data_IF_400719692552
#
_entry.id   IF_400719692552
#
_cell.length_a   1.000
_cell.length_b   1.000
_cell.length_c   1.000
_cell.angle_alpha   90.00
_cell.angle_beta   90.00
_cell.angle_gamma   90.00
#
_symmetry.space_group_name_H-M   'P 1'
#
loop_
_entity.id
_entity.type
_entity.pdbx_description
1 polymer ?
#
# COMPACT_ATOMS: atom_id res chain seq x y z
N UNK A 1 21.56 22.66 -2.24
CA UNK A 1 21.89 21.42 -1.18
C UNK A 1 23.18 19.85 -1.61
N UNK A 2 24.06 19.98 -0.28
CA UNK A 2 25.29 18.98 -1.14
C UNK A 2 24.17 17.81 -0.36
N UNK A 3 24.68 16.42 -1.18
CA UNK A 3 24.29 15.53 -0.85
C UNK A 3 25.38 14.42 -0.23
N UNK A 4 24.89 14.16 1.07
CA UNK A 4 25.86 13.22 1.51
C UNK A 4 25.60 11.77 1.67
N UNK A 5 26.56 10.68 1.08
CA UNK A 5 25.80 9.62 1.18
C UNK A 5 26.57 8.65 2.03
N UNK A 6 26.13 8.40 2.83
CA UNK A 6 26.46 6.67 3.65
C UNK A 6 26.43 5.35 3.76
N UNK A 7 27.09 4.62 3.17
CA UNK A 7 27.34 3.37 3.37
C UNK A 7 26.05 2.68 4.62
N UNK A 8 25.65 2.19 3.85
CA UNK A 8 24.14 1.26 5.43
C UNK A 8 25.18 0.40 5.92
N UNK A 9 26.14 -0.84 5.61
CA UNK A 9 27.39 -1.13 6.69
C UNK A 9 27.93 -0.04 7.50
N UNK A 10 27.54 1.09 7.24
CA UNK A 10 28.18 1.79 8.42
C UNK A 10 27.21 1.99 9.57
N UNK A 11 26.06 2.10 9.36
CA UNK A 11 24.92 2.73 10.40
C UNK A 11 24.92 1.40 10.97
N UNK A 12 24.90 0.46 10.75
CA UNK A 12 24.53 -1.16 11.32
C UNK A 12 22.91 -1.49 11.81
N UNK A 13 21.78 -0.44 11.15
CA UNK A 13 20.68 -0.33 11.95
C UNK A 13 20.05 -1.50 11.11
N UNK A 14 20.28 -2.10 9.61
CA UNK A 14 19.88 -2.89 9.36
C UNK A 14 19.69 -4.59 9.72
N UNK A 15 18.70 -5.18 9.71
CA UNK A 15 18.50 -6.61 10.40
C UNK A 15 19.05 -7.53 9.14
N UNK A 16 19.66 -8.48 9.96
CA UNK A 16 20.82 -9.36 8.74
C UNK A 16 20.43 -10.14 7.38
N UNK A 17 18.92 -10.39 7.37
CA UNK A 17 18.48 -10.74 6.13
C UNK A 17 18.82 -9.17 5.32
N UNK A 18 17.95 -8.07 5.82
CA UNK A 18 17.81 -6.81 4.97
C UNK A 18 19.36 -6.63 4.32
N UNK A 19 20.30 -6.59 5.60
CA UNK A 19 21.67 -6.67 5.23
C UNK A 19 22.02 -7.09 4.04
N UNK A 20 21.81 -8.67 3.51
CA UNK A 20 22.25 -9.50 2.57
C UNK A 20 21.27 -9.14 1.40
N UNK A 21 20.20 -8.70 1.52
CA UNK A 21 19.60 -8.49 0.35
C UNK A 21 20.69 -6.88 -0.70
N UNK A 22 20.57 -6.30 0.44
CA UNK A 22 21.30 -4.46 -0.26
C UNK A 22 22.48 -4.99 -0.50
N UNK A 23 23.35 -5.86 0.37
CA UNK A 23 24.65 -6.62 -0.39
C UNK A 23 24.67 -7.57 -1.59
N UNK A 24 23.82 -8.19 -1.61
CA UNK A 24 23.46 -8.83 -3.08
C UNK A 24 24.21 -10.29 -2.54
N UNK A 25 24.27 -11.00 -1.65
CA UNK A 25 24.36 -11.81 -1.32
C UNK A 25 24.08 -13.25 -2.16
N UNK A 26 25.05 -13.81 -2.88
CA UNK A 26 24.77 -15.03 -3.49
C UNK A 26 24.03 -16.11 -2.98
N UNK A 27 23.66 -16.70 -1.39
CA UNK A 27 23.15 -17.16 -1.01
C UNK A 27 21.69 -17.14 -1.39
N UNK A 28 21.28 -15.81 -2.00
CA UNK A 28 19.97 -15.44 -1.70
C UNK A 28 19.55 -15.05 -3.02
N UNK A 29 20.35 -15.68 -4.41
CA UNK A 29 19.86 -15.83 -5.75
C UNK A 29 18.38 -16.64 -5.71
N UNK A 30 17.69 -16.25 -6.71
CA UNK A 30 16.07 -16.59 -6.90
C UNK A 30 14.88 -16.16 -5.88
N UNK A 31 15.48 -15.68 -4.63
CA UNK A 31 14.25 -15.07 -3.58
C UNK A 31 13.93 -13.93 -3.94
N UNK A 32 14.90 -13.11 -4.72
CA UNK A 32 14.45 -11.60 -4.80
C UNK A 32 15.09 -11.34 -6.58
N UNK A 33 14.27 -10.25 -6.76
CA UNK A 33 15.45 -9.79 -8.21
C UNK A 33 15.90 -8.79 -7.60
N UNK A 34 17.32 -8.97 -7.84
CA UNK A 34 18.68 -8.26 -7.54
C UNK A 34 17.95 -6.28 -8.23
N UNK A 35 18.52 -5.39 -7.26
CA UNK A 35 18.25 -3.99 -7.22
C UNK A 35 18.73 -3.59 -8.39
N UNK A 36 18.39 -3.01 -9.59
CA UNK A 36 19.00 -2.69 -10.80
C UNK A 36 18.01 -1.22 -11.24
N UNK A 37 19.21 -0.43 -11.81
CA UNK A 37 18.84 0.75 -12.75
C UNK A 37 18.12 1.13 -13.66
N UNK A 38 18.13 -0.20 -14.27
CA UNK A 38 17.35 -0.34 -15.88
C UNK A 38 16.31 -1.86 -15.16
N UNK A 39 14.76 -1.69 -15.98
CA UNK A 39 14.24 -2.63 -15.71
C UNK A 39 15.02 -4.49 -16.30
N UNK A 40 14.18 -5.09 -15.81
CA UNK A 40 14.72 -6.48 -16.11
C UNK A 40 13.50 -6.24 -17.54
N UNK A 41 14.78 -6.72 -18.43
CA UNK A 41 13.71 -7.18 -19.55
C UNK A 41 12.50 -8.67 -20.05
N UNK A 42 13.14 -9.40 -19.09
CA UNK A 42 12.48 -10.84 -19.00
C UNK A 42 11.30 -10.62 -18.15
N UNK A 43 11.43 -9.82 -17.20
CA UNK A 43 10.29 -9.48 -16.26
C UNK A 43 9.52 -8.84 -16.88
N UNK A 44 9.78 -7.95 -17.57
CA UNK A 44 8.89 -6.35 -18.32
C UNK A 44 8.07 -7.64 -19.63
N UNK A 45 8.69 -8.44 -19.88
CA UNK A 45 7.68 -9.63 -20.58
C UNK A 45 6.93 -10.48 -20.76
N UNK A 46 7.13 -10.62 -19.31
CA UNK A 46 6.26 -11.74 -18.47
C UNK A 46 5.46 -10.81 -17.77
N UNK A 47 5.36 -9.30 -17.78
CA UNK A 47 4.42 -8.37 -16.88
C UNK A 47 3.64 -8.34 -18.19
N UNK A 48 3.61 -8.13 -19.52
CA UNK A 48 3.10 -7.20 -20.54
C UNK A 48 2.02 -8.00 -21.11
N UNK A 49 2.29 -9.94 -20.58
CA UNK A 49 1.12 -10.37 -20.45
C UNK A 49 0.12 -10.86 -19.29
N UNK A 50 0.57 -9.71 -18.51
CA UNK A 50 -0.04 -10.41 -17.24
C UNK A 50 -1.59 -10.18 -16.96
N UNK A 51 -1.77 -8.84 -17.83
CA UNK A 51 -3.54 -8.58 -17.52
C UNK A 51 -3.75 -8.17 -18.74
N UNK A 52 -5.26 -8.54 -18.94
CA UNK A 52 -6.29 -8.36 -20.29
C UNK A 52 -6.59 -6.57 -20.15
N UNK A 53 -7.00 -6.51 -21.32
CA UNK A 53 -7.69 -5.00 -21.90
C UNK A 53 -8.57 -5.20 -20.79
N UNK A 54 -9.29 -5.70 -20.70
CA UNK A 54 -10.69 -5.56 -19.74
C UNK A 54 -10.41 -5.12 -18.24
N UNK A 55 -8.82 -6.10 -17.84
CA UNK A 55 -8.44 -5.76 -16.35
C UNK A 55 -8.02 -4.33 -16.47
N UNK A 56 -7.33 -3.41 -17.36
CA UNK A 56 -6.41 -2.71 -17.27
C UNK A 56 -8.00 -1.02 -17.64
N UNK A 57 -8.62 -1.26 -18.34
CA UNK A 57 -9.94 -0.87 -18.17
C UNK A 57 -10.76 -0.92 -16.95
N UNK A 58 -10.67 -1.54 -16.34
CA UNK A 58 -11.56 -1.85 -14.95
C UNK A 58 -10.28 -0.77 -14.11
N UNK A 59 -9.46 -0.87 -14.12
CA UNK A 59 -8.41 -0.34 -13.64
C UNK A 59 -8.58 1.72 -13.90
N UNK A 60 -8.60 1.60 -15.06
CA UNK A 60 -8.92 3.19 -15.74
C UNK A 60 -10.05 3.72 -15.00
N UNK A 61 -11.47 3.06 -15.43
CA UNK A 61 -12.58 3.37 -14.66
C UNK A 61 -12.51 3.72 -13.30
N UNK A 62 -12.02 2.95 -12.33
CA UNK A 62 -11.62 3.35 -11.25
C UNK A 62 -11.01 4.16 -10.18
N UNK A 63 -10.16 4.55 -11.13
CA UNK A 63 -8.97 5.88 -10.91
C UNK A 63 -9.90 6.96 -11.27
N UNK A 64 -10.06 7.03 -12.42
CA UNK A 64 -11.29 8.00 -12.96
C UNK A 64 -12.67 8.51 -11.25
N UNK A 65 -13.13 7.35 -11.15
CA UNK A 65 -13.65 7.72 -10.30
C UNK A 65 -13.39 7.99 -9.02
N UNK A 66 -12.21 7.93 -8.53
CA UNK A 66 -11.33 8.13 -7.35
C UNK A 66 -11.05 9.26 -7.34
N UNK A 67 -10.68 9.84 -8.33
CA UNK A 67 -10.02 11.13 -8.73
C UNK A 67 -11.16 12.39 -9.23
N UNK A 68 -12.32 11.67 -9.27
CA UNK A 68 -13.62 12.60 -9.68
C UNK A 68 -13.83 14.30 -8.98
N UNK A 69 -12.63 14.39 -7.66
CA UNK A 69 -13.21 15.73 -6.84
C UNK A 69 -11.67 16.02 -7.07
N UNK A 70 -10.79 15.54 -7.66
CA UNK A 70 -9.50 15.87 -7.49
C UNK A 70 -9.05 17.13 -8.62
N UNK A 71 -8.48 18.17 -8.99
CA UNK A 71 -8.14 18.99 -9.55
C UNK A 71 -6.89 18.46 -9.97
N UNK A 72 -6.70 18.54 -11.69
CA UNK A 72 -5.48 18.15 -11.94
C UNK A 72 -5.31 16.90 -12.14
N UNK A 73 -6.20 15.76 -11.99
CA UNK A 73 -5.82 14.76 -11.81
C UNK A 73 -5.15 13.53 -13.17
N UNK A 74 -4.48 13.12 -12.93
CA UNK A 74 -3.00 12.38 -13.97
C UNK A 74 -3.92 11.58 -15.11
N UNK A 75 -4.57 11.96 -15.73
CA UNK A 75 -5.07 11.53 -16.73
C UNK A 75 -4.61 11.13 -17.94
N UNK A 76 -3.29 11.51 -18.38
CA UNK A 76 -2.54 10.86 -19.26
C UNK A 76 -1.41 9.54 -18.73
N UNK A 77 -1.99 9.14 -17.58
CA UNK A 77 -1.30 8.21 -16.70
C UNK A 77 -2.30 7.35 -16.82
N UNK A 78 -3.69 7.81 -16.60
CA UNK A 78 -4.76 6.69 -16.72
C UNK A 78 -5.25 5.92 -18.17
N UNK A 79 -4.80 6.94 -18.85
CA UNK A 79 -4.79 6.26 -20.49
C UNK A 79 -3.67 5.55 -20.65
N UNK A 80 -2.69 5.65 -20.38
CA UNK A 80 -0.94 4.81 -20.51
C UNK A 80 -1.52 3.57 -20.14
N UNK A 81 -2.26 3.26 -19.07
CA UNK A 81 -2.38 2.05 -18.35
C UNK A 81 -3.33 0.85 -18.80
N UNK A 82 -3.89 1.74 -20.47
CA UNK A 82 -4.76 0.81 -20.90
C UNK A 82 -3.55 -0.05 -21.82
N UNK A 83 -2.25 0.60 -22.41
CA UNK A 83 -1.78 -0.02 -23.28
C UNK A 83 -1.13 -1.41 -22.16
N UNK A 84 -0.76 -2.54 -22.72
CA UNK A 84 0.05 -3.93 -22.11
C UNK A 84 1.46 -3.46 -22.10
N UNK A 85 2.08 -2.30 -23.04
CA UNK A 85 3.25 -1.76 -22.54
C UNK A 85 3.61 -0.58 -21.44
N UNK A 86 3.14 -0.56 -20.80
CA UNK A 86 2.36 0.11 -19.25
C UNK A 86 2.90 -0.37 -18.43
N UNK A 87 3.55 0.14 -17.57
CA UNK A 87 3.99 -1.03 -15.99
C UNK A 87 3.64 0.04 -15.19
N UNK A 88 3.58 -0.61 -13.75
CA UNK A 88 3.22 0.27 -12.45
C UNK A 88 4.63 0.04 -11.84
N UNK A 89 5.54 0.98 -11.24
CA UNK A 89 6.06 1.30 -10.16
C UNK A 89 5.57 1.75 -9.02
N UNK A 90 4.75 0.05 -7.73
CA UNK A 90 4.40 0.88 -7.03
C UNK A 90 4.75 0.86 -5.60
N UNK A 91 4.81 1.18 -4.65
CA UNK A 91 4.75 1.56 -3.26
C UNK A 91 3.38 1.65 -2.37
N UNK A 92 3.18 1.67 -1.26
CA UNK A 92 2.07 1.90 -0.41
C UNK A 92 2.63 1.96 1.08
N UNK A 93 1.56 2.48 1.69
CA UNK A 93 1.64 2.30 3.26
C UNK A 93 0.15 2.73 3.69
N UNK A 94 0.01 2.73 5.41
CA UNK A 94 -1.43 3.22 5.74
C UNK A 94 -1.61 4.48 5.79
N UNK A 95 -2.76 5.32 5.73
CA UNK A 95 -3.24 6.17 5.87
C UNK A 95 -2.93 7.03 6.76
N UNK A 96 -1.30 7.23 7.50
CA UNK A 96 -1.00 7.86 8.65
C UNK A 96 -1.43 9.05 8.35
N UNK A 97 -1.57 9.94 9.56
CA UNK A 97 -1.96 11.48 9.33
C UNK A 97 -1.61 12.12 9.36
N UNK A 98 -1.78 13.36 8.45
CA UNK A 98 -0.31 14.17 7.70
C UNK A 98 0.92 13.49 7.65
N UNK A 99 1.42 12.16 6.80
CA UNK A 99 2.04 11.82 6.67
C UNK A 99 2.67 10.57 7.06
N UNK A 100 2.83 10.97 8.55
CA UNK A 100 2.91 10.20 9.63
C UNK A 100 4.30 9.81 9.52
N UNK A 101 5.55 9.31 9.49
CA UNK A 101 6.47 9.02 9.53
C UNK A 101 7.65 9.37 7.84
N UNK A 102 8.36 10.21 7.88
CA UNK A 102 9.15 10.48 6.76
C UNK A 102 9.24 9.55 6.25
N UNK A 103 9.42 8.12 6.04
CA UNK A 103 9.56 7.36 5.00
C UNK A 103 8.10 7.12 4.02
N UNK A 104 7.03 7.24 4.76
CA UNK A 104 5.67 7.88 3.77
C UNK A 104 6.69 8.55 2.27
N UNK A 105 6.92 9.59 2.70
CA UNK A 105 7.68 10.43 1.48
C UNK A 105 8.63 10.18 0.91
N UNK A 106 9.81 9.50 1.66
CA UNK A 106 10.63 8.72 0.74
C UNK A 106 10.40 7.54 -0.45
N UNK A 107 9.22 6.72 0.12
CA UNK A 107 8.72 5.65 -0.54
C UNK A 107 8.84 6.07 -1.69
N UNK A 108 7.19 6.70 -1.74
CA UNK A 108 6.46 7.94 -2.90
C UNK A 108 7.86 8.73 -3.76
N UNK A 109 8.58 9.36 -3.54
CA UNK A 109 9.75 10.03 -4.15
C UNK A 109 10.79 9.01 -4.99
N UNK A 110 10.86 7.54 -4.25
CA UNK A 110 11.49 6.34 -4.69
C UNK A 110 11.10 5.40 -5.91
N UNK A 111 9.54 5.43 -6.00
CA UNK A 111 9.02 4.63 -6.98
C UNK A 111 8.53 6.66 -8.37
N UNK A 112 8.52 6.94 -7.94
CA UNK A 112 8.57 8.72 -9.13
C UNK A 112 9.91 8.86 -10.03
N UNK A 113 11.28 8.20 -8.61
CA UNK A 113 12.78 8.21 -9.27
C UNK A 113 12.77 7.30 -10.35
N UNK A 114 12.17 6.38 -9.95
CA UNK A 114 12.82 4.94 -10.80
C UNK A 114 11.78 4.79 -11.84
N UNK A 115 10.48 5.05 -12.31
CA UNK A 115 9.85 5.32 -13.47
C UNK A 115 10.60 6.34 -14.17
N UNK A 116 10.84 8.06 -13.45
CA UNK A 116 11.39 8.69 -14.25
C UNK A 116 12.63 8.61 -14.95
N UNK A 117 13.68 7.77 -14.26
CA UNK A 117 14.27 7.06 -14.51
C UNK A 117 14.34 5.79 -16.05
N UNK A 118 13.65 5.06 -15.57
CA UNK A 118 13.16 3.70 -16.65
C UNK A 118 12.66 4.44 -17.60
N UNK A 119 11.70 5.33 -17.72
CA UNK A 119 11.27 6.32 -19.20
C UNK A 119 12.43 7.08 -19.43
N UNK A 120 12.93 7.32 -19.05
CA UNK A 120 14.39 7.90 -19.71
C UNK A 120 14.92 7.43 -20.78
N UNK A 121 15.01 6.07 -20.32
CA UNK A 121 15.88 4.63 -21.52
C UNK A 121 15.22 4.60 -22.73
N UNK A 122 13.76 5.48 -22.87
CA UNK A 122 12.85 5.00 -24.01
C UNK A 122 13.21 3.84 -24.88
N UNK A 123 12.74 2.78 -24.06
CA UNK A 123 12.66 1.88 -24.33
C UNK A 123 11.41 0.70 -24.82
N UNK A 124 10.06 1.77 -25.58
CA UNK A 124 9.42 1.73 -25.87
C UNK A 124 7.85 1.22 -25.12
N UNK A 125 8.42 1.22 -23.76
CA UNK A 125 7.66 1.18 -22.39
C UNK A 125 7.24 2.08 -21.45
N UNK A 126 6.07 2.06 -21.07
CA UNK A 126 6.23 3.32 -20.05
C UNK A 126 5.88 2.81 -18.51
N UNK A 127 6.57 3.85 -17.57
CA UNK A 127 6.69 3.24 -16.27
C UNK A 127 5.48 4.09 -15.39
N UNK A 128 4.35 4.56 -14.65
CA UNK A 128 3.78 4.73 -13.87
C UNK A 128 4.18 4.56 -12.53
N UNK A 129 4.48 5.70 -11.87
CA UNK A 129 4.62 5.38 -10.01
C UNK A 129 3.08 5.21 -9.61
N UNK A 130 2.97 4.58 -8.79
CA UNK A 130 1.99 4.21 -7.95
C UNK A 130 2.31 4.32 -6.41
N UNK A 131 1.14 5.06 -5.42
CA UNK A 131 1.01 4.90 -4.33
C UNK A 131 -0.28 4.15 -3.96
N UNK A 132 -0.09 2.45 -3.58
CA UNK A 132 -1.30 1.93 -3.06
C UNK A 132 -1.24 2.09 -1.52
N UNK A 133 -3.04 2.91 -1.14
CA UNK A 133 -3.58 3.00 0.20
C UNK A 133 -4.01 1.87 0.64
N UNK A 134 -2.93 1.13 1.96
CA UNK A 134 -3.29 0.19 2.50
C UNK A 134 -5.02 0.96 3.68
N UNK A 135 -6.05 1.08 3.16
CA UNK A 135 -6.99 1.30 3.20
C UNK A 135 -8.02 0.56 4.23
N UNK A 136 -7.96 -0.67 4.17
CA UNK A 136 -8.38 -1.75 4.20
C UNK A 136 -7.78 -2.59 5.48
N UNK A 137 -6.49 -1.60 6.32
CA UNK A 137 -6.35 -2.47 7.55
C UNK A 137 -7.11 -1.31 8.48
N UNK A 138 -7.08 -1.91 9.55
CA UNK A 138 -8.13 -1.35 11.02
C UNK A 138 -7.16 -1.00 11.60
N UNK A 139 -5.75 -0.85 12.10
CA UNK A 139 -4.70 -0.46 13.17
C UNK A 139 -4.50 1.36 12.76
N UNK A 140 -6.13 1.67 13.67
CA UNK A 140 -6.05 3.18 14.11
C UNK A 140 -4.78 3.97 15.17
N UNK A 141 -4.36 3.47 15.92
CA UNK A 141 -3.28 3.36 16.92
C UNK A 141 -2.12 3.71 16.13
N UNK A 142 -1.83 3.21 14.54
CA UNK A 142 -0.56 3.83 14.11
C UNK A 142 -1.02 4.93 13.18
N UNK A 143 -1.91 4.94 13.01
CA UNK A 143 -2.28 6.18 11.68
C UNK A 143 -2.88 7.46 12.50
N UNK A 144 -3.34 7.56 13.98
CA UNK A 144 -3.70 8.29 14.26
C UNK A 144 -3.01 9.82 14.80
N UNK A 145 -1.65 9.84 14.15
CA UNK A 145 -1.04 10.86 14.82
C UNK A 145 0.16 11.13 14.05
N UNK A 146 0.66 12.45 14.02
CA UNK A 146 1.87 12.82 13.64
C UNK A 146 2.93 13.45 14.61
N UNK A 147 4.29 13.64 14.30
CA UNK A 147 4.95 13.60 14.95
C UNK A 147 5.68 15.29 14.21
N UNK A 148 5.77 16.38 15.35
CA UNK A 148 6.43 17.79 15.12
C UNK A 148 7.28 18.20 16.10
N UNK A 149 8.91 18.61 15.64
CA UNK A 149 9.40 18.88 16.71
C UNK A 149 9.36 18.36 18.10
N UNK A 150 9.60 16.64 18.13
CA UNK A 150 9.44 15.84 19.25
C UNK A 150 8.25 15.69 20.27
N UNK A 151 7.15 16.69 19.55
CA UNK A 151 5.66 16.51 20.33
C UNK A 151 4.97 15.67 19.28
N UNK A 152 3.45 14.85 19.71
CA UNK A 152 2.98 14.17 19.06
C UNK A 152 1.92 14.68 18.64
N UNK A 153 1.16 15.06 18.08
CA UNK A 153 -0.59 15.54 17.70
C UNK A 153 -1.03 14.35 17.27
N UNK A 154 -2.51 13.98 18.21
CA UNK A 154 -3.33 12.82 18.07
C UNK A 154 -4.78 13.30 17.58
N UNK A 155 -5.12 12.65 16.97
CA UNK A 155 -6.56 12.72 16.45
C UNK A 155 -7.14 11.38 17.31
N UNK A 156 -8.06 11.95 18.78
CA UNK A 156 -8.46 11.11 19.64
C UNK A 156 -9.90 10.64 19.26
N UNK A 157 -9.90 9.27 18.79
CA UNK A 157 -11.40 8.64 18.85
C UNK A 157 -11.22 7.02 19.07
N UNK A 158 -12.66 6.77 19.33
CA UNK A 158 -12.56 5.67 19.05
C UNK A 158 -13.03 5.13 17.85
N UNK A 159 -12.27 4.25 17.01
CA UNK A 159 -12.79 3.88 15.81
C UNK A 159 -13.01 2.31 15.43
N UNK A 160 -13.37 1.82 14.65
CA UNK A 160 -13.92 0.49 14.48
C UNK A 160 -13.46 0.21 12.98
N UNK A 161 -13.18 -1.12 12.34
CA UNK A 161 -12.98 -1.24 10.63
C UNK A 161 -12.24 -0.75 9.92
N UNK A 162 -12.08 -0.58 9.11
CA UNK A 162 -10.89 -0.25 8.03
C UNK A 162 -10.82 1.30 7.75
N UNK A 163 -9.78 1.76 8.12
CA UNK A 163 -9.02 2.88 8.12
C UNK A 163 -9.81 4.24 7.43
N UNK A 164 -9.68 3.36 5.57
CA UNK A 164 -9.99 4.13 4.48
C UNK A 164 -11.43 4.75 4.86
N UNK A 165 -12.60 4.19 5.12
CA UNK A 165 -14.04 4.00 5.36
C UNK A 165 -14.07 4.88 6.90
N UNK A 166 -13.37 4.77 7.64
CA UNK A 166 -13.46 6.08 8.83
C UNK A 166 -13.83 7.65 8.41
N UNK A 167 -15.07 8.11 8.98
CA UNK A 167 -15.55 9.58 9.14
C UNK A 167 -13.66 10.70 9.35
N UNK A 168 -13.84 11.64 8.78
CA UNK A 168 -13.00 12.61 9.02
C UNK A 168 -13.45 13.50 9.52
N UNK A 169 -14.36 13.28 10.58
CA UNK A 169 -15.22 14.21 11.94
C UNK A 169 -13.99 14.26 12.86
N UNK A 170 -13.87 15.11 13.63
CA UNK A 170 -12.95 15.82 14.67
C UNK A 170 -11.73 16.04 14.43
N UNK A 171 -10.93 15.86 13.12
CA UNK A 171 -9.69 16.63 11.95
C UNK A 171 -9.71 18.25 12.47
N UNK A 172 -10.99 18.75 12.27
CA UNK A 172 -10.93 20.21 12.36
C UNK A 172 -10.45 20.45 13.89
N UNK A 173 -10.83 19.63 14.70
CA UNK A 173 -10.17 20.38 16.38
C UNK A 173 -8.72 19.50 16.18
N UNK A 174 -8.20 18.21 15.61
CA UNK A 174 -6.81 18.34 15.27
C UNK A 174 -6.11 19.83 14.79
N UNK A 175 -6.63 20.27 13.61
CA UNK A 175 -6.22 21.34 12.77
C UNK A 175 -6.29 22.58 13.68
N UNK A 176 -7.29 23.21 14.52
CA UNK A 176 -6.77 23.99 15.75
C UNK A 176 -5.50 24.03 16.44
N UNK A 177 -5.32 22.84 16.77
CA UNK A 177 -3.94 22.52 17.49
C UNK A 177 -2.94 22.35 16.73
N UNK A 178 -3.06 22.20 15.71
CA UNK A 178 -1.91 21.89 14.48
C UNK A 178 -1.67 23.76 14.47
N UNK A 179 -2.48 24.38 14.12
CA UNK A 179 -2.64 25.66 13.55
C UNK A 179 -1.74 26.76 15.46
N UNK A 180 -2.35 26.18 16.47
CA UNK A 180 -1.46 26.92 17.69
C UNK A 180 -0.08 26.34 17.46
N UNK A 181 0.49 25.09 17.17
CA UNK A 181 1.61 24.56 17.36
C UNK A 181 2.74 25.37 16.27
N UNK A 182 1.66 25.28 15.18
CA UNK A 182 3.21 26.34 13.86
C UNK A 182 2.96 27.23 14.18
N UNK A 183 2.28 28.40 14.98
CA UNK A 183 2.71 30.01 15.10
C UNK A 183 3.15 30.73 13.68
N UNK A 184 3.93 31.86 14.10
CA UNK A 184 4.48 32.77 12.95
C UNK A 184 5.45 31.93 12.36
N UNK A 185 5.55 30.31 12.18
CA UNK A 185 6.76 29.63 11.68
C UNK A 185 6.62 30.13 10.11
N UNK A 186 7.81 29.98 9.18
CA UNK A 186 7.70 30.00 7.96
C UNK A 186 6.66 29.04 6.92
N UNK A 187 5.68 28.91 6.10
CA UNK A 187 4.97 28.04 5.60
C UNK A 187 3.69 27.73 6.69
N UNK A 188 3.48 28.11 7.54
CA UNK A 188 2.59 27.70 8.78
C UNK A 188 1.44 28.34 7.88
N UNK A 189 0.34 28.70 6.94
CA UNK A 189 -0.61 28.84 6.37
C UNK A 189 -0.39 27.80 5.60
N UNK A 190 0.62 27.67 4.82
CA UNK A 190 0.66 26.33 3.81
C UNK A 190 0.29 25.29 4.47
N UNK A 191 0.52 24.53 5.18
CA UNK A 191 0.70 23.44 5.88
C UNK A 191 -0.72 23.71 6.68
N UNK A 192 -1.02 24.94 7.38
CA UNK A 192 -2.48 24.54 7.66
C UNK A 192 -3.46 24.14 6.28
N UNK A 193 -3.57 25.06 5.60
CA UNK A 193 -4.05 24.79 4.45
C UNK A 193 -4.40 23.30 3.94
N UNK A 194 -3.37 22.95 3.71
CA UNK A 194 -3.04 22.04 3.27
C UNK A 194 -3.42 20.66 3.74
N UNK A 195 -3.68 20.68 5.52
CA UNK A 195 -4.01 20.11 6.11
C UNK A 195 -5.42 20.30 6.28
N UNK A 196 -5.98 21.60 6.27
CA UNK A 196 -7.66 21.50 6.30
C UNK A 196 -8.40 21.14 4.83
N UNK A 197 -7.64 21.28 3.43
CA UNK A 197 -7.89 20.79 2.40
C UNK A 197 -7.77 19.63 2.22
N UNK A 198 -7.05 18.84 2.78
CA UNK A 198 -6.98 17.27 2.89
C UNK A 198 -8.12 16.70 3.90
N UNK A 199 -7.99 17.14 4.79
CA UNK A 199 -8.61 16.17 5.85
C UNK A 199 -10.02 16.41 6.43
N UNK A 200 -10.24 18.10 6.58
CA UNK A 200 -11.87 19.29 6.72
C UNK A 200 -12.31 18.87 5.88
N UNK A 201 -11.99 19.03 4.57
CA UNK A 201 -12.64 19.45 3.61
C UNK A 201 -13.44 17.68 2.50
N UNK A 202 -12.96 16.63 3.33
CA UNK A 202 -13.38 15.16 3.00
C UNK A 202 -13.93 14.47 3.83
N UNK A 203 -15.20 13.53 3.76
CA UNK A 203 -15.63 13.12 4.53
C UNK A 203 -15.27 11.77 4.81
N UNK A 204 -14.69 11.02 4.65
CA UNK A 204 -13.67 9.83 4.62
C UNK A 204 -12.12 9.63 4.38
N UNK A 205 -11.32 9.07 5.38
CA UNK A 205 -9.74 9.21 5.38
C UNK A 205 -8.80 8.80 4.06
N UNK A 206 -9.77 7.61 3.30
CA UNK A 206 -8.97 7.58 1.71
C UNK A 206 -9.21 8.56 0.97
N UNK A 207 -10.34 9.48 1.09
CA UNK A 207 -10.35 10.68 0.31
C UNK A 207 -9.24 11.74 0.68
N UNK A 208 -9.76 11.47 1.92
CA UNK A 208 -8.25 12.60 2.44
C UNK A 208 -7.20 12.68 1.82
N UNK A 209 -6.80 11.29 2.34
CA UNK A 209 -4.63 11.00 1.90
C UNK A 209 -4.55 10.44 0.34
N UNK A 210 -6.07 10.11 -0.24
CA UNK A 210 -5.56 10.25 -1.57
C UNK A 210 -5.34 11.86 -1.72
N UNK A 211 -6.13 12.82 -1.78
CA UNK A 211 -6.13 14.26 -1.95
C UNK A 211 -4.43 15.33 -1.43
N UNK A 212 -4.06 14.27 0.11
CA UNK A 212 -2.61 15.09 0.37
C UNK A 212 -2.11 14.45 -0.11
N UNK A 213 -1.57 13.01 -0.21
CA UNK A 213 -0.46 12.65 -1.48
C UNK A 213 -0.61 13.08 -3.03
N UNK A 214 -2.22 13.15 -3.47
CA UNK A 214 -1.83 14.43 -5.17
C UNK A 214 -1.39 16.03 -4.77
N UNK A 215 -1.78 16.13 -3.99
CA UNK A 215 -1.19 17.90 -3.63
C UNK A 215 0.24 17.86 -3.55
N UNK A 216 0.84 16.82 -2.84
CA UNK A 216 2.11 16.33 -2.71
C UNK A 216 2.94 16.38 -4.18
N UNK A 217 2.28 14.98 -4.54
CA UNK A 217 3.28 14.59 -5.72
C UNK A 217 2.54 14.48 -6.89
N UNK A 218 0.75 14.62 -6.85
CA UNK A 218 0.54 14.65 -8.47
C UNK A 218 1.19 14.69 -9.79
N UNK A 219 2.06 16.43 -9.62
CA UNK A 219 2.37 17.42 -10.05
C UNK A 219 3.62 16.12 -11.01
N UNK A 220 4.10 15.04 -10.25
CA UNK A 220 5.33 14.14 -10.41
C UNK A 220 4.68 12.73 -11.38
N UNK A 221 3.15 12.82 -11.72
CA UNK A 221 3.02 11.51 -12.00
C UNK A 221 2.23 10.28 -11.46
N UNK A 222 2.67 11.10 -10.30
CA UNK A 222 2.02 9.84 -9.35
C UNK A 222 0.79 9.85 -9.45
N UNK A 223 0.51 8.40 -9.36
CA UNK A 223 -1.18 7.64 -9.62
C UNK A 223 -1.49 7.28 -8.28
N UNK A 224 -2.35 7.48 -7.65
CA UNK A 224 -2.84 6.95 -5.94
C UNK A 224 -4.11 6.28 -6.22
N UNK A 225 -4.02 5.07 -5.46
CA UNK A 225 -5.39 3.67 -5.66
C UNK A 225 -5.56 3.50 -4.27
N UNK A 226 -7.03 3.42 -4.26
CA UNK A 226 -7.41 2.78 -3.45
C UNK A 226 -8.19 1.32 -3.80
N UNK A 227 -7.37 0.28 -2.81
CA UNK A 227 -8.18 -1.28 -3.25
C UNK A 227 -9.57 -1.55 -3.16
N UNK A 228 -9.89 -0.83 -2.57
CA UNK A 228 -11.24 -1.13 -1.18
C UNK A 228 -12.27 -0.68 -2.54
N UNK A 229 -12.57 -0.86 -3.30
CA UNK A 229 -13.65 -0.98 -4.43
C UNK A 229 -13.95 -2.46 -5.13
N UNK A 230 -15.35 -2.98 -4.79
CA UNK A 230 -16.27 -4.30 -5.40
C UNK A 230 -15.57 -4.20 -6.64
N UNK A 231 -15.27 -3.42 -7.91
CA UNK A 231 -14.87 -3.66 -8.98
C UNK A 231 -13.23 -4.21 -8.96
N UNK A 232 -12.24 -3.88 -8.25
CA UNK A 232 -11.14 -4.25 -7.89
C UNK A 232 -11.35 -5.80 -7.16
N UNK A 233 -12.07 -5.86 -6.12
CA UNK A 233 -12.32 -6.90 -5.26
C UNK A 233 -12.36 -8.79 -6.30
N UNK A 234 -13.55 -8.15 -7.52
CA UNK A 234 -14.11 -9.20 -8.45
C UNK A 234 -12.60 -9.80 -9.21
N UNK A 235 -11.62 -8.65 -9.14
CA UNK A 235 -10.54 -9.20 -10.08
C UNK A 235 -9.35 -10.26 -9.01
N UNK A 236 -9.69 -10.15 -7.69
CA UNK A 236 -8.80 -10.62 -6.60
C UNK A 236 -9.69 -11.75 -6.46
N UNK A 237 -10.89 -12.37 -6.82
CA UNK A 237 -11.89 -13.52 -6.58
C UNK A 237 -10.81 -14.70 -6.65
N UNK A 238 -10.13 -14.90 -7.43
CA UNK A 238 -9.50 -15.89 -8.42
C UNK A 238 -8.38 -16.52 -7.14
N UNK A 239 -7.94 -15.42 -6.55
CA UNK A 239 -6.73 -15.42 -5.16
C UNK A 239 -7.12 -15.79 -3.85
N UNK A 240 -8.47 -15.04 -3.50
CA UNK A 240 -9.28 -15.53 -2.46
C UNK A 240 -9.55 -16.81 -2.48
N UNK A 241 -10.57 -17.58 -3.71
CA UNK A 241 -10.32 -18.76 -3.73
C UNK A 241 -9.29 -20.06 -3.51
N UNK A 242 -8.40 -19.65 -4.31
CA UNK A 242 -6.86 -20.33 -3.94
C UNK A 242 -6.44 -20.17 -2.20
N UNK A 243 -6.23 -18.68 -1.68
CA UNK A 243 -6.21 -19.31 -0.56
C UNK A 243 -6.83 -20.24 0.39
N UNK A 244 -8.26 -20.21 0.02
CA UNK A 244 -8.97 -21.24 0.68
C UNK A 244 -9.11 -22.69 0.35
N UNK A 245 -8.26 -22.89 -0.89
CA UNK A 245 -8.04 -23.82 -1.74
C UNK A 245 -7.34 -24.93 -1.29
N UNK A 246 -6.07 -23.89 -1.44
CA UNK A 246 -4.76 -24.38 -1.43
C UNK A 246 -3.85 -24.39 -0.26
N UNK A 247 -4.32 -23.30 0.81
CA UNK A 247 -3.91 -22.39 1.98
C UNK A 247 -2.31 -22.01 1.65
N UNK A 248 -2.25 -21.46 0.54
CA UNK A 248 -1.46 -20.77 -0.28
C UNK A 248 -0.41 -19.77 0.23
N UNK A 249 -0.75 -18.99 1.44
CA UNK A 249 -0.20 -17.93 1.92
C UNK A 249 0.73 -18.82 2.93
N UNK A 250 -0.06 -19.56 3.61
CA UNK A 250 0.52 -20.98 4.92
C UNK A 250 1.92 -21.66 4.10
N UNK A 251 1.80 -21.97 3.18
CA UNK A 251 2.49 -23.38 2.37
C UNK A 251 3.54 -22.58 2.06
N UNK A 252 3.20 -21.27 1.05
CA UNK A 252 4.35 -20.83 0.81
C UNK A 252 5.13 -19.94 1.25
N UNK A 253 4.81 -19.94 2.25
CA UNK A 253 5.91 -18.77 3.33
C UNK A 253 6.69 -20.49 4.03
N UNK A 254 6.38 -21.21 4.46
CA UNK A 254 6.52 -22.28 5.13
C UNK A 254 7.86 -22.68 4.26
N UNK A 255 7.06 -23.18 2.61
CA UNK A 255 8.49 -23.47 1.93
C UNK A 255 9.87 -22.48 1.41
N UNK A 256 8.89 -21.25 1.59
CA UNK A 256 10.19 -20.10 1.37
C UNK A 256 11.07 -20.39 2.20
N UNK A 257 10.70 -19.99 3.87
CA UNK A 257 11.77 -20.07 4.90
C UNK A 257 12.41 -21.80 4.89
N UNK A 258 12.22 -22.58 4.91
CA UNK A 258 12.88 -23.82 4.64
C UNK A 258 13.74 -23.79 3.50
N UNK A 259 13.70 -23.22 2.42
CA UNK A 259 14.55 -22.88 1.18
C UNK A 259 15.37 -21.60 1.74
N UNK A 260 15.13 -20.78 2.13
CA UNK A 260 16.04 -19.80 3.08
C UNK A 260 16.78 -20.30 3.95
N UNK A 261 16.00 -20.91 4.90
CA UNK A 261 17.20 -21.90 5.97
C UNK A 261 18.28 -22.70 5.77
N UNK A 262 17.65 -23.47 4.30
CA UNK A 262 19.06 -24.08 3.92
C UNK A 262 20.09 -23.10 2.46
N UNK A 263 19.27 -22.24 2.29
CA UNK A 263 20.49 -21.52 1.31
C UNK A 263 21.23 -20.81 2.33
N UNK A 264 21.18 -20.36 3.45
CA UNK A 264 21.92 -19.69 4.32
C UNK A 264 22.89 -20.60 5.67
N UNK A 265 22.35 -21.76 5.49
CA UNK A 265 22.69 -22.93 6.26
C UNK A 265 22.45 -22.42 7.59
N UNK A 266 21.19 -21.69 7.98
CA UNK A 266 21.22 -21.19 9.37
C UNK A 266 19.58 -20.68 9.55
N UNK A 267 19.13 -21.03 10.77
CA UNK A 267 18.16 -20.62 10.94
C UNK A 267 17.32 -18.73 10.86
N UNK A 268 17.06 -18.53 10.29
CA UNK A 268 16.60 -17.44 9.99
C UNK A 268 15.35 -16.89 10.94
N UNK A 269 15.19 -15.79 11.32
CA UNK A 269 14.34 -15.24 12.64
C UNK A 269 12.87 -15.35 11.30
N UNK A 270 12.05 -15.83 11.84
CA UNK A 270 10.41 -15.47 11.08
C UNK A 270 9.91 -14.25 11.53
N UNK A 271 9.49 -13.23 10.45
CA UNK A 271 8.98 -12.33 10.31
C UNK A 271 7.80 -12.62 10.26
N UNK A 272 7.29 -13.02 9.46
CA UNK A 272 5.72 -13.14 9.05
C UNK A 272 5.06 -15.13 9.79
N UNK A 273 3.91 -14.87 10.52
CA UNK A 273 3.65 -16.18 10.58
C UNK A 273 2.22 -16.66 10.45
N UNK A 274 2.11 -16.88 9.22
CA UNK A 274 0.68 -16.97 8.39
C UNK A 274 -0.25 -18.27 8.82
N UNK A 275 -1.31 -17.85 8.75
CA UNK A 275 -2.56 -18.51 9.59
C UNK A 275 -2.99 -19.99 8.24
N UNK A 276 -3.81 -20.20 9.11
CA UNK A 276 -4.22 -21.56 8.39
C UNK A 276 -5.39 -20.90 7.03
N UNK A 277 -5.84 -19.69 7.29
CA UNK A 277 -6.56 -18.99 6.44
C UNK A 277 -6.44 -17.27 6.88
N UNK A 278 -5.53 -16.84 5.42
CA UNK A 278 -5.30 -15.23 5.26
C UNK A 278 -5.88 -14.38 5.46
N UNK A 279 -7.38 -14.77 5.11
CA UNK A 279 -8.74 -13.78 5.12
C UNK A 279 -9.44 -12.95 5.51
N UNK A 280 -9.63 -11.74 5.55
CA UNK A 280 -10.28 -10.82 6.64
C UNK A 280 -12.01 -11.15 6.04
N UNK A 281 -12.99 -10.85 6.62
CA UNK A 281 -14.68 -10.89 6.03
C UNK A 281 -14.44 -9.22 6.79
N UNK A 282 -15.36 -8.54 5.55
CA UNK A 282 -15.60 -7.19 6.14
C UNK A 282 -17.32 -7.06 5.75
N UNK A 283 -17.78 -6.90 7.07
CA UNK A 283 -18.93 -7.08 7.54
C UNK A 283 -19.56 -6.11 8.14
N UNK A 284 -20.83 -5.66 8.63
CA UNK A 284 -21.36 -4.69 9.13
C UNK A 284 -20.72 -3.61 10.12
N UNK A 285 -19.94 -5.34 11.32
CA UNK A 285 -19.03 -5.16 12.37
C UNK A 285 -17.55 -4.54 12.43
N UNK A 286 -17.43 -4.71 10.92
CA UNK A 286 -15.94 -4.10 10.53
C UNK A 286 -15.22 -4.80 9.90
N UNK A 287 -14.35 -5.19 9.92
CA UNK A 287 -12.62 -6.26 9.60
C UNK A 287 -12.45 -7.09 10.63
N UNK A 288 -13.36 -8.40 10.12
CA UNK A 288 -12.80 -9.61 11.06
C UNK A 288 -12.16 -10.42 10.48
N UNK A 289 -11.28 -11.39 11.22
CA UNK A 289 -10.49 -12.34 10.88
C UNK A 289 -11.46 -13.32 10.77
N UNK A 290 -11.10 -14.34 9.53
CA UNK A 290 -12.17 -15.50 9.12
C UNK A 290 -10.70 -16.64 9.74
N UNK A 291 -11.50 -17.55 10.58
CA UNK A 291 -10.83 -18.90 10.79
C UNK A 291 -11.19 -19.68 10.55
N UNK A 292 -10.45 -20.88 10.53
CA UNK A 292 -10.46 -22.36 9.91
C UNK A 292 -10.78 -23.23 11.23
N UNK A 293 -12.32 -23.76 11.00
CA UNK A 293 -12.64 -24.71 12.07
C UNK A 293 -12.83 -25.99 11.86
N UNK A 294 -13.02 -27.04 12.54
CA UNK A 294 -13.20 -28.52 12.13
C UNK A 294 -14.80 -28.93 10.86
N UNK A 295 -15.15 -28.28 10.91
CA UNK A 295 -16.46 -28.56 10.08
C UNK A 295 -16.43 -26.93 9.09
N UNK A 296 -15.64 -26.18 8.73
CA UNK A 296 -15.40 -25.02 8.16
C UNK A 296 -14.98 -23.69 8.26
N UNK A 297 -15.07 -22.89 8.25
CA UNK A 297 -14.50 -21.46 8.65
C UNK A 297 -15.75 -20.40 9.33
N UNK A 298 -14.72 -20.10 10.56
CA UNK A 298 -15.97 -18.97 11.20
C UNK A 298 -15.28 -17.41 10.98
N UNK A 299 -16.70 -16.88 10.99
CA UNK A 299 -15.81 -15.18 11.21
C UNK A 299 -15.67 -14.83 12.83
N UNK A 300 -14.61 -14.11 13.15
CA UNK A 300 -14.08 -14.09 14.49
C UNK A 300 -15.49 -12.90 15.36
N UNK A 301 -15.68 -13.18 16.49
CA UNK A 301 -16.43 -11.76 17.12
C UNK A 301 -17.86 -11.91 16.50
N UNK A 302 -18.49 -13.11 15.64
CA UNK A 302 -19.49 -13.06 14.97
C UNK A 302 -20.47 -14.25 14.97
N UNK A 303 -21.48 -14.58 14.48
CA UNK A 303 -22.20 -15.88 14.68
C UNK A 303 -22.00 -16.53 13.44
N UNK A 304 -21.58 -15.50 11.98
CA UNK A 304 -21.26 -15.85 10.84
C UNK A 304 -20.30 -17.04 10.67
N UNK A 305 -20.64 -18.27 9.78
CA UNK A 305 -19.96 -19.12 9.66
C UNK A 305 -20.20 -19.54 8.41
N UNK A 306 -19.08 -20.64 7.59
CA UNK A 306 -19.13 -21.06 5.96
C UNK A 306 -18.58 -22.75 6.22
N UNK A 307 -19.46 -23.12 5.47
CA UNK A 307 -18.75 -24.45 4.66
C UNK A 307 -17.91 -24.37 3.70
N UNK A 308 -16.86 -24.69 3.31
CA UNK A 308 -15.84 -24.57 2.46
C UNK A 308 -16.35 -24.35 0.83
N UNK A 309 -17.93 -24.98 0.94
CA UNK A 309 -18.47 -24.41 -0.52
C UNK A 309 -19.02 -22.77 -0.49
N UNK A 310 -19.59 -22.68 1.10
CA UNK A 310 -20.84 -21.76 1.29
C UNK A 310 -19.42 -20.04 1.10
N UNK A 311 -18.04 -20.56 1.58
CA UNK A 311 -17.07 -19.21 1.76
C UNK A 311 -16.88 -19.32 0.18
N UNK A 312 -17.08 -20.65 -0.66
CA UNK A 312 -16.20 -19.88 -1.66
C UNK A 312 -17.43 -19.44 -2.79
N UNK A 313 -18.51 -19.60 -2.41
CA UNK A 313 -19.90 -18.46 -2.86
C UNK A 313 -19.88 -17.64 -2.34
N UNK A 314 -19.78 -17.22 -1.56
CA UNK A 314 -19.36 -15.96 -0.96
C UNK A 314 -18.41 -15.26 -1.55
N UNK A 315 -17.24 -15.66 -1.40
CA UNK A 315 -16.14 -15.00 -2.64
C UNK A 315 -16.42 -14.45 -3.83
N UNK A 316 -17.74 -14.92 -3.84
CA UNK A 316 -18.04 -14.44 -5.85
C UNK A 316 -19.26 -13.93 -5.94
N UNK A 317 -19.74 -13.87 -4.80
CA UNK A 317 -21.23 -13.21 -4.63
C UNK A 317 -20.49 -11.43 -5.16
#
# INVERSE_FOLDING_TARGET
MQIHRLPHTTTQRLPDLASRVVSADPALAGFYRPFANQPDAVHVQQKEKRFTAQQRLTLKEVLTAQYKHISNAPTNQFESLLSSKTFTITTGHQLNLFTGPLYFLYKIIDVIKIANQWNALQDGNTYVPVYWMASEDHDFKEINHFSVNGQTIHWSRQQHGPVGRLSTEGLDQVLKVWKQHLGDRPHAEELQDLFAQSYVAHSNLADATRYLAHQLFGRYGLVIIDGDTPQLKKEFVPYLQRECEEELIQKGSQTTVEKLNNALQTKIKVQVNPRNINLFYMGESGRQRIEKTTTGYGVVDTVISFSKKELIKEIKS
#
